data_IF_228432788737
#
_entry.id   IF_228432788737
#
_cell.length_a   1.000
_cell.length_b   1.000
_cell.length_c   1.000
_cell.angle_alpha   90.00
_cell.angle_beta   90.00
_cell.angle_gamma   90.00
#
_symmetry.space_group_name_H-M   'P 1'
#
loop_
_entity.id
_entity.type
_entity.pdbx_description
1 polymer ?
#
# COMPACT_ATOMS: atom_id res chain seq x y z
N UNK A 1 -10.95 5.63 -23.53
CA UNK A 1 -9.28 4.40 -23.26
C UNK A 1 -9.21 5.61 -22.40
N UNK A 2 -8.01 6.65 -23.26
CA UNK A 2 -6.78 7.26 -22.27
C UNK A 2 -7.13 7.58 -20.76
N UNK A 3 -8.85 7.94 -20.71
CA UNK A 3 -9.64 9.02 -19.60
C UNK A 3 -8.97 7.65 -18.10
N UNK A 4 -9.52 6.46 -18.51
CA UNK A 4 -9.40 5.53 -17.42
C UNK A 4 -8.13 5.26 -16.86
N UNK A 5 -7.04 5.09 -17.92
CA UNK A 5 -5.69 4.95 -16.99
C UNK A 5 -4.88 6.27 -16.38
N UNK A 6 -6.02 8.03 -17.17
CA UNK A 6 -5.55 9.44 -16.60
C UNK A 6 -6.16 9.25 -15.66
N UNK A 7 -7.10 8.31 -14.43
CA UNK A 7 -7.93 8.36 -13.82
C UNK A 7 -7.53 7.40 -12.28
N UNK A 8 -6.42 6.46 -12.31
CA UNK A 8 -5.53 5.68 -12.03
C UNK A 8 -4.94 6.93 -11.89
N UNK A 9 -4.26 7.68 -12.17
CA UNK A 9 -3.26 8.60 -12.54
C UNK A 9 -3.65 9.86 -11.27
N UNK A 10 -4.32 9.71 -11.69
CA UNK A 10 -5.05 11.16 -10.62
C UNK A 10 -5.69 10.66 -9.22
N UNK A 11 -6.06 9.34 -9.14
CA UNK A 11 -6.20 8.56 -7.85
C UNK A 11 -4.94 8.18 -6.86
N UNK A 12 -3.93 8.41 -7.69
CA UNK A 12 -2.57 8.58 -6.41
C UNK A 12 -2.22 9.32 -5.65
N UNK A 13 -2.55 10.73 -6.15
CA UNK A 13 -1.80 11.96 -5.57
C UNK A 13 -2.77 12.05 -4.21
N UNK A 14 -4.30 11.62 -4.08
CA UNK A 14 -4.94 11.43 -2.68
C UNK A 14 -4.46 10.53 -1.79
N UNK A 15 -4.18 9.47 -2.64
CA UNK A 15 -3.62 8.13 -1.82
C UNK A 15 -2.28 8.02 -1.71
N UNK A 16 -1.30 8.90 -2.34
CA UNK A 16 -0.26 9.33 -1.20
C UNK A 16 -0.47 10.17 0.07
N UNK A 17 -1.63 11.40 0.02
CA UNK A 17 -1.37 11.79 1.21
C UNK A 17 -2.46 11.20 1.95
N UNK A 18 -2.94 10.21 1.84
CA UNK A 18 -3.62 8.81 2.70
C UNK A 18 -2.60 8.36 3.23
N UNK A 19 -1.56 7.98 2.48
CA UNK A 19 -0.19 6.94 2.69
C UNK A 19 0.77 7.40 3.62
N UNK A 20 0.79 9.19 3.45
CA UNK A 20 1.58 9.69 4.83
C UNK A 20 0.88 9.90 6.12
N UNK A 21 -0.35 10.04 5.71
CA UNK A 21 -0.95 10.33 7.12
C UNK A 21 -0.64 8.95 7.70
N UNK A 22 -0.56 7.43 7.11
CA UNK A 22 -0.96 6.29 8.14
C UNK A 22 0.58 6.52 8.50
N UNK A 23 1.91 6.99 7.57
CA UNK A 23 2.99 6.64 8.19
C UNK A 23 3.09 8.22 9.36
N UNK A 24 2.26 8.35 9.54
CA UNK A 24 2.36 9.76 10.71
C UNK A 24 3.49 10.88 10.37
N UNK A 25 3.46 11.23 9.24
CA UNK A 25 4.10 12.68 9.22
C UNK A 25 2.81 13.53 9.44
N UNK A 26 3.63 15.08 9.93
CA UNK A 26 2.94 16.11 10.50
C UNK A 26 2.02 16.48 8.72
N UNK A 27 0.98 17.15 9.35
CA UNK A 27 0.19 18.08 8.31
C UNK A 27 0.97 18.58 7.45
N UNK A 28 1.80 19.60 7.55
CA UNK A 28 3.21 20.27 6.66
C UNK A 28 3.80 18.94 5.47
N UNK A 29 3.96 17.63 6.88
CA UNK A 29 4.48 16.68 5.82
C UNK A 29 4.00 16.20 4.44
N UNK A 30 2.38 16.47 4.58
CA UNK A 30 1.37 15.63 4.29
C UNK A 30 1.74 16.25 2.69
N UNK A 31 1.60 17.65 3.07
CA UNK A 31 1.14 18.69 2.09
C UNK A 31 2.62 18.83 1.38
N UNK A 32 3.62 18.86 1.55
CA UNK A 32 4.37 18.54 0.83
C UNK A 32 4.96 17.01 -0.10
N UNK A 33 4.57 15.91 0.83
CA UNK A 33 4.23 14.71 -0.36
C UNK A 33 3.35 15.12 -1.26
N UNK A 34 2.33 15.39 -1.09
CA UNK A 34 1.49 15.59 -2.06
C UNK A 34 1.70 16.17 -2.97
N UNK A 35 2.10 17.81 -2.77
CA UNK A 35 2.34 18.47 -3.56
C UNK A 35 3.66 17.89 -4.77
N UNK A 36 4.54 17.16 -3.89
CA UNK A 36 5.80 16.54 -4.82
C UNK A 36 5.16 16.06 -5.61
N UNK A 37 4.77 14.94 -5.42
CA UNK A 37 3.60 13.57 -5.99
C UNK A 37 3.25 14.52 -7.50
N UNK A 38 2.30 15.21 -6.81
CA UNK A 38 1.62 15.92 -7.82
C UNK A 38 2.45 16.76 -9.16
N UNK A 39 3.45 17.38 -8.76
CA UNK A 39 4.62 18.15 -9.60
C UNK A 39 5.48 16.88 -10.21
N UNK A 40 5.33 15.88 -9.85
CA UNK A 40 5.94 14.64 -10.88
C UNK A 40 6.17 14.72 -12.37
N UNK A 41 6.76 15.41 -13.04
CA UNK A 41 7.07 15.55 -14.69
C UNK A 41 6.77 13.64 -14.94
N UNK A 42 7.73 13.05 -14.72
CA UNK A 42 7.88 11.49 -15.02
C UNK A 42 6.57 10.91 -15.04
N UNK A 43 6.00 11.24 -13.80
CA UNK A 43 4.39 10.66 -13.32
C UNK A 43 3.85 11.19 -14.45
N UNK A 44 3.37 12.30 -14.75
CA UNK A 44 2.26 12.96 -15.60
C UNK A 44 2.79 12.72 -16.91
N UNK A 45 3.98 12.41 -17.48
CA UNK A 45 4.31 11.65 -18.86
C UNK A 45 3.85 10.72 -19.17
N UNK A 46 3.93 9.37 -18.03
CA UNK A 46 3.63 8.12 -17.81
C UNK A 46 2.37 7.95 -18.10
N UNK A 47 1.29 8.57 -17.21
CA UNK A 47 -0.15 8.50 -16.85
C UNK A 47 -0.98 8.99 -18.23
N UNK A 48 -0.32 10.00 -18.86
CA UNK A 48 -1.00 10.65 -20.02
C UNK A 48 -0.61 9.58 -21.15
N UNK A 49 0.41 8.94 -21.20
CA UNK A 49 0.37 7.57 -22.25
C UNK A 49 -0.64 6.23 -21.96
N UNK A 50 -1.14 5.25 -23.30
CA UNK A 50 -1.92 4.32 -22.77
C UNK A 50 -0.81 2.88 -22.56
N UNK A 51 -0.33 3.79 -21.29
CA UNK A 51 0.68 2.31 -21.47
C UNK A 51 0.00 2.04 -19.84
N UNK A 52 0.30 0.40 -19.64
CA UNK A 52 -0.22 -0.60 -18.27
C UNK A 52 0.76 0.12 -17.20
N UNK A 53 1.93 0.73 -17.26
CA UNK A 53 2.41 0.73 -16.06
C UNK A 53 2.11 1.99 -15.67
N UNK A 54 0.72 2.49 -15.50
CA UNK A 54 -0.23 3.30 -14.78
C UNK A 54 -0.42 2.89 -14.02
N UNK A 55 -1.38 1.66 -14.21
CA UNK A 55 -2.49 0.72 -13.17
C UNK A 55 -1.32 0.42 -12.69
N UNK A 56 0.09 -0.15 -12.85
CA UNK A 56 0.73 -0.84 -11.86
C UNK A 56 1.11 -0.11 -10.97
N UNK A 57 1.82 1.23 -11.07
CA UNK A 57 2.03 2.08 -9.75
C UNK A 57 0.50 2.21 -9.63
N UNK A 58 -0.25 2.25 -9.73
CA UNK A 58 -1.55 2.16 -9.15
C UNK A 58 -2.06 1.45 -8.18
N UNK A 59 -1.66 0.00 -8.40
CA UNK A 59 -1.62 -1.28 -7.81
C UNK A 59 -0.77 -1.12 -6.61
N UNK A 60 0.65 -0.36 -6.97
CA UNK A 60 1.94 -1.10 -5.93
C UNK A 60 1.75 -0.05 -4.92
N UNK A 61 1.14 1.29 -5.19
CA UNK A 61 1.02 2.38 -4.16
C UNK A 61 -0.10 1.84 -3.40
N UNK A 62 -0.96 1.35 -3.61
CA UNK A 62 -2.41 1.02 -3.00
C UNK A 62 -1.87 -0.42 -1.87
N UNK A 63 -0.76 -1.54 -2.08
CA UNK A 63 -0.70 -2.61 -1.69
C UNK A 63 0.53 -1.69 -0.99
N UNK A 64 1.03 -0.44 -0.81
CA UNK A 64 2.29 -0.34 0.36
C UNK A 64 0.76 0.28 1.39
N UNK A 65 0.23 1.52 0.79
CA UNK A 65 -0.94 1.89 1.54
C UNK A 65 -1.75 0.53 2.57
N UNK A 66 -2.03 0.03 2.09
CA UNK A 66 -3.21 -1.37 2.79
C UNK A 66 -2.10 -1.77 3.30
N UNK A 67 -0.47 -2.36 3.14
CA UNK A 67 0.09 -2.38 4.34
C UNK A 67 0.57 -1.42 5.24
N UNK A 68 0.77 -0.24 5.50
CA UNK A 68 1.06 0.96 6.30
C UNK A 68 -0.36 0.79 7.08
N UNK A 69 -1.50 0.89 6.58
CA UNK A 69 -2.87 0.49 7.26
C UNK A 69 -2.69 -0.55 8.62
N UNK A 70 -2.92 -1.92 7.80
CA UNK A 70 -2.60 -3.26 8.35
C UNK A 70 -1.16 -3.31 9.95
N UNK A 71 -0.60 -2.20 9.16
CA UNK A 71 0.56 -2.53 10.44
C UNK A 71 0.11 -1.17 11.25
N UNK A 72 -0.38 -0.05 11.28
CA UNK A 72 -0.95 1.11 12.27
C UNK A 72 -1.90 0.27 13.06
N UNK A 73 -2.51 -1.19 12.45
CA UNK A 73 -3.56 -1.42 12.79
C UNK A 73 -3.58 -3.11 13.93
N UNK A 74 -1.76 -3.14 14.26
CA UNK A 74 -2.06 -4.71 14.24
C UNK A 74 -1.98 -4.22 16.39
N UNK A 75 -2.18 -3.39 16.44
CA UNK A 75 -2.37 -2.79 18.39
C UNK A 75 -3.76 -3.83 18.51
N UNK A 76 -4.76 -4.20 17.67
CA UNK A 76 -6.05 -5.08 17.81
C UNK A 76 -5.95 -5.70 17.18
N UNK A 77 -5.40 -7.11 16.83
CA UNK A 77 -5.16 -8.87 16.58
C UNK A 77 -6.18 -8.96 16.50
N UNK A 78 -6.81 -9.83 15.25
CA UNK A 78 -8.12 -10.16 15.52
C UNK A 78 -9.91 -9.53 15.06
N UNK A 79 -9.61 -8.24 14.95
CA UNK A 79 -10.90 -7.39 14.82
C UNK A 79 -10.94 -7.57 13.51
N UNK A 80 -12.20 -7.33 13.35
CA UNK A 80 -13.12 -7.18 11.99
C UNK A 80 -12.45 -6.57 10.76
N UNK A 81 -12.02 -5.44 11.42
CA UNK A 81 -11.63 -4.34 10.65
C UNK A 81 -9.19 -4.73 10.19
N UNK A 82 -9.06 -5.75 11.12
CA UNK A 82 -7.69 -5.85 10.78
C UNK A 82 -7.82 -7.14 9.29
N UNK A 83 -8.66 -7.97 9.65
CA UNK A 83 -8.95 -8.94 8.73
C UNK A 83 -9.75 -8.11 6.77
N UNK A 84 -10.04 -7.05 7.08
CA UNK A 84 -10.80 -6.12 6.09
C UNK A 84 -9.55 -5.70 5.31
N UNK A 85 -8.53 -5.01 6.10
CA UNK A 85 -7.18 -4.83 5.46
C UNK A 85 -6.47 -6.05 5.26
N UNK A 86 -6.01 -6.85 5.45
CA UNK A 86 -5.38 -7.77 5.28
C UNK A 86 -5.82 -8.33 3.76
N UNK A 87 -7.07 -8.92 3.86
CA UNK A 87 -7.95 -8.89 2.40
C UNK A 87 -7.32 -7.95 1.71
N UNK A 88 -8.19 -6.46 1.79
CA UNK A 88 -7.54 -5.30 0.81
C UNK A 88 -6.37 -6.04 0.15
N UNK A 89 -5.00 -5.63 1.10
CA UNK A 89 -3.77 -6.14 1.24
C UNK A 89 -3.12 -7.48 -0.49
N UNK A 90 -4.17 -8.60 0.46
CA UNK A 90 -4.01 -9.96 -1.08
C UNK A 90 -4.39 -9.31 -1.90
N UNK A 91 -5.66 -8.80 -2.07
CA UNK A 91 -6.81 -8.33 -3.49
C UNK A 91 -5.61 -7.46 -3.83
N UNK A 92 -5.25 -6.39 -3.20
CA UNK A 92 -4.45 -5.01 -4.08
C UNK A 92 -2.96 -6.01 -4.47
N UNK A 93 -2.13 -7.04 -3.93
CA UNK A 93 -0.85 -7.73 -4.36
C UNK A 93 -1.20 -8.38 -5.65
N UNK A 94 -2.74 -9.50 -5.99
CA UNK A 94 -3.16 -10.22 -6.72
C UNK A 94 -3.39 -9.42 -7.88
N UNK A 95 -3.82 -8.50 -7.81
CA UNK A 95 -4.09 -7.22 -9.02
C UNK A 95 -2.73 -6.80 -9.45
N UNK A 96 -1.27 -6.35 -8.31
CA UNK A 96 -0.25 -6.22 -8.84
C UNK A 96 0.55 -7.33 -9.86
N UNK A 97 0.19 -8.77 -9.36
CA UNK A 97 0.93 -9.71 -9.80
C UNK A 97 0.05 -9.98 -11.80
N UNK A 98 -1.08 -9.51 -11.51
CA UNK A 98 -1.95 -9.83 -13.10
C UNK A 98 -1.38 -8.70 -13.94
N UNK A 99 -0.75 -7.62 -13.61
CA UNK A 99 -0.73 -6.31 -14.14
C UNK A 99 0.53 -7.16 -15.01
N UNK A 100 1.93 -6.69 -14.35
CA UNK A 100 3.40 -7.23 -14.54
C UNK A 100 3.98 -8.51 -14.06
N UNK A 101 4.84 -8.71 -14.05
CA UNK A 101 5.84 -9.83 -13.11
C UNK A 101 6.49 -8.56 -12.66
N UNK A 102 7.05 -7.93 -13.11
CA UNK A 102 7.78 -6.72 -12.08
C UNK A 102 7.08 -6.17 -11.02
N UNK A 103 5.81 -6.85 -10.85
CA UNK A 103 4.92 -6.41 -9.24
C UNK A 103 5.60 -7.58 -8.32
N UNK A 104 6.15 -8.44 -8.41
CA UNK A 104 6.28 -9.21 -7.60
C UNK A 104 7.66 -8.77 -6.70
N UNK A 105 8.08 -7.57 -6.72
CA UNK A 105 8.82 -6.85 -6.25
C UNK A 105 7.88 -6.09 -4.85
N UNK A 106 6.90 -5.81 -5.71
CA UNK A 106 5.90 -5.21 -4.25
C UNK A 106 5.20 -6.33 -3.27
N UNK A 107 5.26 -7.57 -4.24
CA UNK A 107 4.72 -9.23 -3.14
C UNK A 107 6.25 -9.21 -2.63
N UNK A 108 7.70 -9.69 -2.54
CA UNK A 108 8.40 -9.36 -2.01
C UNK A 108 8.83 -8.44 -0.84
N UNK A 109 8.34 -7.15 -1.21
CA UNK A 109 8.67 -6.20 -0.04
C UNK A 109 7.28 -6.61 0.96
N UNK A 110 6.27 -6.58 0.74
CA UNK A 110 5.30 -7.30 1.73
C UNK A 110 5.51 -8.70 2.48
N UNK A 111 6.17 -9.86 1.83
CA UNK A 111 6.59 -10.73 1.77
C UNK A 111 7.81 -10.62 2.87
N UNK A 112 8.77 -9.61 2.91
CA UNK A 112 9.71 -9.64 3.93
C UNK A 112 9.30 -8.42 5.08
N UNK A 113 8.31 -7.80 4.87
CA UNK A 113 7.99 -7.01 6.04
C UNK A 113 6.88 -8.34 6.99
N UNK A 114 6.51 -8.57 6.43
CA UNK A 114 5.42 -10.12 6.77
C UNK A 114 7.08 -11.22 7.69
N UNK A 115 7.75 -12.05 7.10
CA UNK A 115 8.86 -12.29 7.44
C UNK A 115 8.93 -11.69 9.21
N UNK A 116 9.78 -10.19 8.85
CA UNK A 116 9.78 -9.58 10.14
C UNK A 116 8.78 -9.60 11.04
N UNK A 117 7.47 -9.19 10.87
CA UNK A 117 6.56 -9.11 11.78
C UNK A 117 6.27 -10.95 12.47
N UNK A 118 6.04 -11.66 11.56
CA UNK A 118 6.20 -13.05 12.43
C UNK A 118 7.27 -13.34 13.43
N UNK A 119 8.95 -12.73 12.95
CA UNK A 119 10.05 -12.92 13.73
C UNK A 119 9.88 -11.83 15.32
N UNK A 120 9.36 -11.06 15.23
CA UNK A 120 9.00 -9.73 16.54
C UNK A 120 7.86 -10.87 17.26
N UNK A 121 6.83 -11.10 16.66
CA UNK A 121 5.75 -12.07 17.57
C UNK A 121 6.49 -13.29 18.00
N UNK A 122 7.49 -14.26 17.17
CA UNK A 122 8.39 -15.43 17.65
C UNK A 122 9.20 -15.04 18.58
N UNK A 123 9.51 -13.46 18.86
CA UNK A 123 9.93 -12.96 19.89
C UNK A 123 9.25 -12.83 21.36
N UNK A 124 8.30 -12.59 21.27
CA UNK A 124 7.28 -12.10 22.31
C UNK A 124 6.95 -13.38 23.30
N UNK A 125 7.55 -13.45 24.55
CA UNK A 125 7.07 -14.76 25.85
C UNK A 125 5.67 -14.18 26.31
N UNK A 126 5.20 -13.29 25.57
CA UNK A 126 3.78 -12.98 26.67
C UNK A 126 2.41 -13.55 26.00
N UNK A 127 2.66 -13.10 24.29
CA UNK A 127 1.87 -13.91 23.60
C UNK A 127 1.12 -15.09 23.90
N UNK A 128 0.19 -15.23 24.03
CA UNK A 128 -0.74 -16.39 24.76
C UNK A 128 -0.80 -17.31 23.07
N UNK A 129 -0.57 -18.40 23.42
CA UNK A 129 -0.85 -19.51 22.55
C UNK A 129 -2.09 -20.03 21.51
N UNK A 130 -3.07 -19.53 22.57
CA UNK A 130 -4.53 -19.44 21.94
C UNK A 130 -4.88 -18.49 21.90
N UNK A 131 -5.56 -17.75 20.80
CA UNK A 131 -6.62 -16.93 20.38
C UNK A 131 -7.96 -16.70 21.29
N UNK A 132 -8.15 -15.99 22.25
CA UNK A 132 -9.21 -15.74 23.15
C UNK A 132 -10.50 -15.51 22.23
N UNK A 133 -11.61 -16.61 22.07
CA UNK A 133 -12.59 -16.89 21.89
C UNK A 133 -13.52 -15.28 21.49
#
# INVERSE_FOLDING_TARGET
MRVMLALFGVAMVPLAWFTAKELRFTNRGCHLVTIMTLCDLAWLCISRFILLDSMLLFFTFTTVFCLTKFVNQQYQSFSFDWWLWLAATGWSIGCVCSVKWVGLFATALVGAYTIEDLWDKFGDLKMPVETPK
#
